data_IF_341436612380
#
_entry.id   IF_341436612380
#
_cell.length_a   1.000
_cell.length_b   1.000
_cell.length_c   1.000
_cell.angle_alpha   90.00
_cell.angle_beta   90.00
_cell.angle_gamma   90.00
#
_symmetry.space_group_name_H-M   'P 1'
#
loop_
_entity.id
_entity.type
_entity.pdbx_description
1 polymer ?
#
# COMPACT_ATOMS: atom_id res chain seq x y z
N UNK A 1 89.08 -31.64 1.13
CA UNK A 1 88.48 -30.38 1.01
C UNK A 1 87.33 -29.98 -0.04
N UNK A 2 86.30 -30.03 0.14
CA UNK A 2 85.26 -29.44 -1.12
C UNK A 2 83.92 -29.97 -0.23
N UNK A 3 82.92 -29.12 0.17
CA UNK A 3 81.31 -29.58 0.87
C UNK A 3 80.99 -28.97 -0.35
N UNK A 4 79.68 -29.39 -1.09
CA UNK A 4 78.63 -28.84 -1.48
C UNK A 4 77.75 -28.75 -0.66
N UNK A 5 77.19 -27.18 -0.95
CA UNK A 5 75.87 -27.10 -0.41
C UNK A 5 74.84 -26.75 -1.07
N UNK A 6 74.21 -27.84 -1.01
CA UNK A 6 72.66 -27.68 -1.71
C UNK A 6 72.06 -26.95 -0.97
N UNK A 7 71.29 -25.46 -1.89
CA UNK A 7 70.66 -24.57 -0.67
C UNK A 7 68.85 -25.07 -1.17
N UNK A 8 68.00 -25.89 -0.59
CA UNK A 8 66.46 -26.17 -0.85
C UNK A 8 65.88 -24.50 -0.58
N UNK A 9 65.41 -24.36 -1.76
CA UNK A 9 64.44 -23.02 -1.27
C UNK A 9 63.08 -23.79 -1.66
N UNK A 10 62.15 -23.67 -0.22
CA UNK A 10 61.10 -24.13 -0.45
C UNK A 10 59.88 -22.83 -0.64
N UNK A 11 59.74 -22.95 -1.76
CA UNK A 11 58.34 -21.87 -1.82
C UNK A 11 56.92 -22.20 -1.29
N UNK A 12 56.77 -21.35 -0.36
CA UNK A 12 55.32 -21.54 -0.17
C UNK A 12 54.12 -20.61 -0.76
N UNK A 13 53.89 -21.18 -1.66
CA UNK A 13 52.88 -20.28 -2.64
C UNK A 13 51.26 -20.37 -1.44
N UNK A 14 51.36 -19.00 -1.11
CA UNK A 14 49.39 -18.73 -0.01
C UNK A 14 49.06 -18.52 -1.00
N UNK A 15 48.21 -19.37 -1.17
CA UNK A 15 46.46 -19.15 -1.84
C UNK A 15 45.43 -18.08 -1.39
N UNK A 16 45.45 -16.81 -1.78
CA UNK A 16 44.79 -16.32 -0.88
C UNK A 16 43.25 -16.42 -2.03
N UNK A 17 42.30 -17.13 -1.13
CA UNK A 17 40.74 -17.18 -1.16
C UNK A 17 40.03 -15.58 -1.21
N UNK A 18 39.96 -15.21 -2.21
CA UNK A 18 39.01 -13.82 -2.60
C UNK A 18 37.72 -14.13 -2.57
N UNK A 19 36.56 -14.49 -1.00
CA UNK A 19 35.95 -14.73 -1.34
C UNK A 19 35.39 -13.55 -1.89
N UNK A 20 34.68 -13.71 -3.18
CA UNK A 20 33.72 -12.62 -4.22
C UNK A 20 33.01 -12.47 -3.09
N UNK A 21 32.04 -11.76 -2.66
CA UNK A 21 30.61 -11.51 -1.97
C UNK A 21 29.96 -11.11 -3.02
N UNK A 22 28.86 -11.67 -3.26
CA UNK A 22 28.04 -12.12 -4.41
C UNK A 22 27.25 -10.72 -4.20
N UNK A 23 27.29 -9.90 -5.39
CA UNK A 23 27.04 -9.11 -5.84
C UNK A 23 25.29 -8.96 -5.76
N UNK A 24 24.69 -7.88 -5.55
CA UNK A 24 22.88 -7.90 -6.09
C UNK A 24 22.90 -7.89 -7.29
N UNK A 25 22.10 -8.43 -7.73
CA UNK A 25 21.56 -8.52 -9.45
C UNK A 25 21.02 -6.80 -9.17
N UNK A 26 21.50 -6.45 -10.59
CA UNK A 26 21.06 -4.58 -10.61
C UNK A 26 19.28 -4.49 -10.40
N UNK A 27 18.71 -3.56 -10.02
CA UNK A 27 17.10 -3.65 -9.51
C UNK A 27 16.89 -3.63 -11.14
N UNK A 28 15.28 -4.09 -11.27
CA UNK A 28 14.63 -4.32 -12.84
C UNK A 28 14.32 -2.54 -13.12
N UNK A 29 14.10 -1.66 -12.21
CA UNK A 29 13.30 -0.46 -12.17
C UNK A 29 14.36 0.84 -12.27
N UNK A 30 14.11 2.15 -12.44
CA UNK A 30 13.91 3.38 -11.79
C UNK A 30 13.73 3.79 -10.61
N UNK A 31 12.50 3.66 -10.55
CA UNK A 31 11.26 3.93 -9.79
C UNK A 31 9.97 3.21 -10.36
N UNK A 32 8.94 2.92 -9.38
CA UNK A 32 7.46 2.13 -9.97
C UNK A 32 6.55 2.23 -10.25
N UNK A 33 6.13 3.48 -10.06
CA UNK A 33 5.14 4.12 -10.53
C UNK A 33 4.44 4.61 -11.35
N UNK A 34 5.69 4.20 -12.34
CA UNK A 34 5.84 4.04 -14.51
C UNK A 34 5.75 2.88 -14.94
N UNK A 35 5.55 1.56 -14.04
CA UNK A 35 5.41 0.55 -14.78
C UNK A 35 4.53 0.31 -15.46
N UNK A 36 3.31 0.19 -14.66
CA UNK A 36 1.90 0.01 -15.28
C UNK A 36 0.91 0.32 -14.90
N UNK A 37 -0.02 1.70 -15.48
CA UNK A 37 -0.68 2.68 -15.60
C UNK A 37 -2.11 1.98 -15.01
N UNK A 38 -2.50 0.72 -15.18
CA UNK A 38 -3.54 0.07 -14.93
C UNK A 38 -3.64 -0.75 -13.78
N UNK A 39 -2.80 -0.83 -12.39
CA UNK A 39 -2.56 -1.13 -11.24
C UNK A 39 -3.27 -0.54 -10.64
N UNK A 40 -3.87 0.32 -10.61
CA UNK A 40 -4.98 1.05 -10.13
C UNK A 40 -6.08 2.15 -11.53
N UNK A 41 -7.08 1.79 -11.88
CA UNK A 41 -7.69 2.33 -12.72
C UNK A 41 -8.79 3.67 -12.24
N UNK A 42 -9.41 4.19 -13.08
CA UNK A 42 -10.56 5.07 -12.95
C UNK A 42 -11.83 4.50 -12.66
N UNK A 43 -11.65 3.14 -13.32
CA UNK A 43 -12.97 2.50 -12.26
C UNK A 43 -13.07 2.02 -11.44
N UNK A 44 -12.18 1.44 -10.98
CA UNK A 44 -11.65 0.45 -9.52
C UNK A 44 -12.49 1.84 -8.62
N UNK A 45 -13.09 1.13 -7.44
CA UNK A 45 -14.14 1.41 -6.54
C UNK A 45 -13.50 2.54 -5.64
N UNK A 46 -14.57 3.38 -4.89
CA UNK A 46 -13.62 4.45 -3.94
C UNK A 46 -14.32 4.47 -2.85
N UNK A 47 -13.85 4.75 -1.99
CA UNK A 47 -14.79 4.56 -0.29
C UNK A 47 -14.96 5.93 -0.02
N UNK A 48 -14.77 6.64 -0.78
CA UNK A 48 -15.27 8.39 -0.56
C UNK A 48 -16.87 8.26 -0.58
N UNK A 49 -16.96 8.76 0.93
CA UNK A 49 -18.42 8.90 1.53
C UNK A 49 -18.74 10.39 1.28
N UNK A 50 -17.92 11.57 1.73
CA UNK A 50 -18.47 12.89 2.15
C UNK A 50 -17.50 13.63 2.17
N UNK A 51 -17.78 14.89 1.73
CA UNK A 51 -16.98 16.30 1.89
C UNK A 51 -17.95 17.30 2.48
N UNK A 52 -17.16 18.01 3.49
CA UNK A 52 -18.45 19.18 4.09
C UNK A 52 -17.23 19.90 4.32
N UNK A 53 -17.73 21.27 3.79
CA UNK A 53 -16.70 22.66 4.32
C UNK A 53 -17.07 22.85 5.52
N UNK A 54 -15.62 22.80 6.11
CA UNK A 54 -15.42 23.02 7.48
C UNK A 54 -15.05 24.77 7.82
N UNK A 55 -14.90 25.40 6.78
CA UNK A 55 -14.38 26.98 7.22
C UNK A 55 -13.29 27.16 6.72
N UNK A 56 -12.04 28.27 7.60
CA UNK A 56 -11.76 28.54 6.93
C UNK A 56 -10.00 28.58 8.68
N UNK A 57 -8.87 28.44 8.24
CA UNK A 57 -8.08 28.74 9.23
C UNK A 57 -6.88 28.58 9.08
N UNK A 58 -5.85 29.20 9.85
CA UNK A 58 -4.30 29.29 9.98
C UNK A 58 -4.19 28.11 9.92
N UNK A 59 -3.28 27.12 8.90
CA UNK A 59 -2.75 26.11 9.33
C UNK A 59 -0.79 25.51 8.72
N UNK A 60 -0.24 25.16 9.35
CA UNK A 60 0.92 25.14 8.84
C UNK A 60 0.84 23.54 7.91
N UNK A 61 1.85 23.55 6.48
CA UNK A 61 1.24 22.58 5.42
C UNK A 61 2.85 22.91 4.70
N UNK A 62 2.78 22.22 4.43
CA UNK A 62 4.48 21.80 3.32
C UNK A 62 4.23 22.23 1.87
N UNK A 63 4.93 22.71 1.56
CA UNK A 63 4.97 23.63 -0.22
C UNK A 63 6.64 23.41 -0.50
N UNK A 64 6.61 22.67 -1.48
CA UNK A 64 7.62 22.29 -2.01
C UNK A 64 8.10 23.62 -2.79
N UNK A 65 7.31 24.72 -3.43
CA UNK A 65 7.65 25.65 -3.73
C UNK A 65 7.89 26.68 -2.88
N UNK A 66 8.18 26.94 -1.70
CA UNK A 66 8.95 27.61 -0.69
C UNK A 66 9.52 26.21 0.41
N UNK A 67 10.81 25.88 -0.08
CA UNK A 67 10.98 24.48 0.32
C UNK A 67 10.80 24.42 1.94
N UNK A 68 9.75 23.68 1.97
CA UNK A 68 9.81 24.23 3.87
C UNK A 68 8.23 24.37 4.29
N UNK A 69 8.48 24.53 5.61
CA UNK A 69 6.73 24.89 6.36
C UNK A 69 6.46 26.40 6.12
N UNK A 70 5.07 26.27 5.76
CA UNK A 70 4.63 27.57 5.42
C UNK A 70 3.32 27.67 6.56
N UNK A 71 2.98 28.85 7.01
CA UNK A 71 1.45 29.13 7.79
C UNK A 71 1.06 29.91 6.38
N UNK A 72 -0.66 29.21 6.14
CA UNK A 72 -1.74 29.66 5.15
C UNK A 72 -3.02 29.42 6.38
N UNK A 73 -3.47 30.69 5.12
CA UNK A 73 -4.99 30.70 6.06
C UNK A 73 -5.86 29.66 4.80
N UNK A 74 -6.27 28.73 5.11
CA UNK A 74 -6.47 27.30 4.03
C UNK A 74 -8.03 27.32 4.22
N UNK A 75 -9.06 26.77 2.82
CA UNK A 75 -9.48 26.61 2.93
C UNK A 75 -9.99 25.54 3.44
N UNK A 76 -10.59 24.83 4.24
CA UNK A 76 -10.73 23.59 5.05
C UNK A 76 -12.17 22.72 4.59
N UNK A 77 -11.90 21.30 4.72
CA UNK A 77 -12.48 20.70 4.29
C UNK A 77 -12.81 19.08 4.65
N UNK A 78 -13.57 18.69 5.49
CA UNK A 78 -13.76 17.55 6.50
C UNK A 78 -14.03 16.32 5.07
N UNK A 79 -13.05 15.05 5.01
CA UNK A 79 -13.27 13.86 4.15
C UNK A 79 -13.59 12.94 5.17
N UNK A 80 -14.93 12.05 4.80
CA UNK A 80 -15.04 10.96 4.90
C UNK A 80 -14.93 10.07 4.38
N UNK A 81 -14.95 9.22 4.75
CA UNK A 81 -14.55 7.61 3.89
C UNK A 81 -15.51 6.65 4.25
N UNK A 82 -15.95 5.56 3.91
CA UNK A 82 -17.15 4.64 4.07
C UNK A 82 -16.53 3.36 5.11
N UNK A 83 -15.26 3.55 5.22
CA UNK A 83 -14.99 2.07 6.06
C UNK A 83 -14.35 3.22 7.20
N UNK A 84 -14.88 4.06 7.41
CA UNK A 84 -14.61 5.08 8.60
C UNK A 84 -13.52 6.06 8.88
N UNK A 85 -12.51 5.76 7.82
CA UNK A 85 -11.54 6.71 8.14
C UNK A 85 -11.84 8.25 7.71
N UNK A 86 -11.19 9.57 8.03
CA UNK A 86 -11.25 10.61 7.94
C UNK A 86 -10.21 11.37 7.98
N UNK A 87 -10.08 12.53 7.11
CA UNK A 87 -9.07 13.73 7.02
C UNK A 87 -9.55 14.97 7.03
N UNK A 88 -8.60 15.72 7.15
CA UNK A 88 -9.12 17.24 6.67
C UNK A 88 -7.95 17.42 5.48
N UNK A 89 -8.66 18.00 4.25
CA UNK A 89 -7.97 18.57 2.99
C UNK A 89 -7.97 19.96 3.28
N UNK A 90 -6.78 20.45 3.50
CA UNK A 90 -6.16 21.74 3.75
C UNK A 90 -6.14 22.45 2.22
N UNK A 91 -6.88 23.05 1.55
CA UNK A 91 -6.57 24.18 0.51
C UNK A 91 -5.96 25.34 0.16
N UNK A 92 -4.69 25.54 0.10
CA UNK A 92 -4.04 26.44 -0.23
C UNK A 92 -4.88 27.70 -0.86
N UNK A 93 -4.89 29.22 -0.20
CA UNK A 93 -5.47 30.13 -0.35
C UNK A 93 -5.76 31.05 -1.96
N UNK A 94 -4.73 30.13 -2.58
CA UNK A 94 -4.32 30.77 -4.34
C UNK A 94 -5.38 29.99 -5.03
N UNK A 95 -6.21 29.55 -4.46
CA UNK A 95 -7.27 28.75 -5.29
C UNK A 95 -8.86 30.11 -5.22
N UNK A 96 -8.94 30.89 -4.45
CA UNK A 96 -9.19 31.86 -4.86
C UNK A 96 -10.72 32.33 -4.23
N UNK A 97 -11.36 30.67 -4.05
CA UNK A 97 -12.79 30.38 -3.77
C UNK A 97 -13.09 29.30 -2.98
N UNK A 98 -14.03 29.24 -2.40
CA UNK A 98 -14.35 27.96 -1.50
C UNK A 98 -14.84 26.71 -2.83
N UNK A 99 -15.58 27.37 -3.77
CA UNK A 99 -16.01 26.28 -4.69
C UNK A 99 -14.49 25.85 -5.53
N UNK A 100 -13.79 26.84 -5.96
CA UNK A 100 -12.48 26.40 -6.16
C UNK A 100 -11.88 25.02 -5.71
N UNK A 101 -11.70 25.54 -4.83
CA UNK A 101 -10.90 24.69 -3.36
C UNK A 101 -11.90 23.37 -3.46
N UNK A 102 -12.97 23.36 -3.21
CA UNK A 102 -14.11 21.81 -3.03
C UNK A 102 -13.80 21.44 -4.48
N UNK A 103 -13.81 21.78 -5.58
CA UNK A 103 -13.17 21.08 -6.58
C UNK A 103 -12.17 20.48 -6.94
N UNK A 104 -11.02 20.79 -5.67
CA UNK A 104 -9.71 20.13 -5.72
C UNK A 104 -9.65 18.75 -4.69
N UNK A 105 -10.87 19.37 -3.63
CA UNK A 105 -10.61 19.22 -2.84
C UNK A 105 -11.43 17.40 -2.66
N UNK A 106 -12.86 17.54 -3.05
CA UNK A 106 -13.48 16.15 -3.46
C UNK A 106 -12.42 15.27 -4.84
N UNK A 107 -11.62 15.84 -5.66
CA UNK A 107 -11.16 15.64 -6.97
C UNK A 107 -9.81 14.30 -6.38
N UNK A 108 -9.36 14.84 -4.93
CA UNK A 108 -8.09 14.45 -4.64
C UNK A 108 -8.85 13.19 -3.01
N UNK A 109 -9.99 13.42 -2.57
CA UNK A 109 -10.58 12.94 -1.54
C UNK A 109 -10.84 11.52 -2.07
N UNK A 110 -11.75 11.41 -3.73
CA UNK A 110 -12.05 10.27 -4.32
C UNK A 110 -11.05 9.72 -4.79
N UNK A 111 -9.60 9.92 -5.55
CA UNK A 111 -8.57 9.88 -5.77
C UNK A 111 -7.61 8.96 -4.70
N UNK A 112 -7.84 9.51 -3.65
CA UNK A 112 -7.36 8.66 -2.33
C UNK A 112 -7.88 7.83 -1.68
N UNK A 113 -9.40 7.75 -2.08
CA UNK A 113 -10.29 6.79 -1.53
C UNK A 113 -10.24 5.46 -2.31
N UNK A 114 -9.87 5.50 -3.48
CA UNK A 114 -9.33 4.25 -4.33
C UNK A 114 -7.97 3.57 -3.38
N UNK A 115 -7.01 3.76 -2.87
CA UNK A 115 -6.08 2.98 -2.42
C UNK A 115 -6.89 2.50 -1.10
N UNK A 116 -6.07 1.26 -0.85
CA UNK A 116 -6.45 0.41 0.33
C UNK A 116 -6.50 1.35 1.79
N UNK A 117 -7.27 0.80 2.53
CA UNK A 117 -7.26 1.17 4.09
C UNK A 117 -6.27 1.57 4.83
N UNK A 118 -5.37 0.39 4.31
CA UNK A 118 -3.84 0.46 5.22
C UNK A 118 -2.84 1.48 5.28
N UNK A 119 -3.57 2.16 3.46
CA UNK A 119 -2.42 3.44 3.37
C UNK A 119 -2.96 4.56 3.31
N UNK A 120 -4.42 4.72 4.23
CA UNK A 120 -5.12 5.69 4.49
C UNK A 120 -5.25 5.88 6.14
N UNK A 121 -4.93 4.79 7.15
CA UNK A 121 -5.01 4.68 8.37
C UNK A 121 -4.21 6.23 9.11
N UNK A 122 -3.13 6.16 8.58
CA UNK A 122 -2.36 7.62 9.40
C UNK A 122 -2.20 8.56 8.11
N UNK A 123 -3.40 8.85 7.39
CA UNK A 123 -3.27 10.48 6.77
C UNK A 123 -4.82 11.12 7.46
N UNK A 124 -4.62 12.22 8.17
CA UNK A 124 -4.69 12.96 8.98
C UNK A 124 -5.16 14.18 7.78
N UNK A 125 -4.25 14.59 7.21
CA UNK A 125 -4.10 15.89 6.44
C UNK A 125 -3.95 15.36 4.78
N UNK A 126 -4.68 16.49 3.60
CA UNK A 126 -4.16 16.56 2.21
C UNK A 126 -4.17 18.14 2.43
N UNK A 127 -2.80 18.24 2.24
CA UNK A 127 -2.15 19.40 1.54
C UNK A 127 -2.20 19.55 0.11
N UNK A 128 -3.25 21.09 -0.46
CA UNK A 128 -3.43 21.17 -1.79
C UNK A 128 -2.71 22.17 -1.77
N UNK A 129 -2.02 22.27 -2.83
CA UNK A 129 -1.21 23.46 -3.75
C UNK A 129 -1.14 23.36 -4.97
N UNK A 130 -1.13 24.41 -5.74
CA UNK A 130 -0.77 24.73 -7.23
C UNK A 130 0.44 24.63 -7.34
N UNK A 131 1.23 24.53 -8.61
CA UNK A 131 2.50 24.26 -8.56
C UNK A 131 2.51 23.03 -9.72
N UNK A 132 4.07 22.59 -9.95
CA UNK A 132 4.45 21.20 -10.64
C UNK A 132 5.51 20.58 -9.88
N UNK A 133 4.96 20.42 -8.09
CA UNK A 133 6.37 19.87 -7.80
C UNK A 133 5.55 18.24 -7.45
N UNK A 134 6.52 17.60 -6.92
CA UNK A 134 6.59 15.91 -6.59
C UNK A 134 5.28 16.31 -5.88
N UNK A 135 4.39 15.27 -5.71
CA UNK A 135 3.80 14.67 -4.48
C UNK A 135 4.68 14.33 -3.64
N UNK A 136 4.20 14.03 -2.16
CA UNK A 136 4.93 13.96 -0.75
C UNK A 136 4.05 13.05 0.26
N UNK A 137 4.53 11.83 0.60
CA UNK A 137 3.92 11.34 1.76
C UNK A 137 4.95 11.88 3.20
N UNK A 138 4.23 12.15 4.37
CA UNK A 138 4.96 12.13 5.69
C UNK A 138 4.09 12.82 6.48
N UNK A 139 4.45 12.94 7.91
CA UNK A 139 3.56 13.74 8.68
C UNK A 139 2.20 13.70 8.96
N UNK A 140 1.87 12.57 8.97
CA UNK A 140 0.64 12.46 8.48
C UNK A 140 -0.23 12.69 7.48
N UNK A 141 0.37 13.27 6.53
CA UNK A 141 -0.56 13.82 5.50
C UNK A 141 0.05 13.85 4.20
N UNK A 142 -0.46 13.40 3.17
CA UNK A 142 -0.10 13.73 1.59
C UNK A 142 -0.12 15.22 1.12
N UNK A 143 0.61 15.28 0.63
CA UNK A 143 1.17 16.67 -0.32
C UNK A 143 1.09 16.72 -1.82
N UNK A 144 0.47 17.31 -2.36
CA UNK A 144 -0.54 17.83 -3.69
C UNK A 144 0.36 19.14 -4.29
N UNK A 145 0.47 19.01 -5.73
CA UNK A 145 0.38 19.88 -6.01
C UNK A 145 -0.09 20.00 -7.44
N UNK A 146 -0.81 20.66 -7.97
CA UNK A 146 -2.00 20.84 -9.08
C UNK A 146 -1.63 20.27 -10.32
N UNK A 147 -0.42 21.38 -10.03
CA UNK A 147 0.19 21.24 -11.83
C UNK A 147 0.78 20.12 -12.46
N UNK A 148 1.03 19.21 -11.09
CA UNK A 148 1.94 17.83 -11.17
C UNK A 148 0.97 16.80 -11.31
N UNK A 149 0.06 17.22 -10.70
CA UNK A 149 -1.25 16.65 -10.74
C UNK A 149 -1.67 15.99 -12.34
N UNK A 150 -1.30 16.89 -12.66
CA UNK A 150 -2.05 17.37 -14.99
C UNK A 150 -0.93 16.12 -15.43
N UNK A 151 0.46 16.14 -14.76
CA UNK A 151 1.65 15.14 -15.52
C UNK A 151 1.38 14.12 -14.90
N UNK A 152 0.83 13.68 -13.84
CA UNK A 152 0.65 12.31 -13.48
C UNK A 152 -0.71 11.19 -14.44
N UNK A 153 -1.75 12.15 -14.70
CA UNK A 153 -3.08 12.05 -15.07
C UNK A 153 -2.79 11.89 -16.64
N UNK A 154 -1.79 12.81 -17.24
CA UNK A 154 -1.41 12.61 -18.48
C UNK A 154 -0.56 11.52 -18.60
N UNK A 155 -0.15 10.64 -17.91
CA UNK A 155 0.48 9.81 -17.64
C UNK A 155 -0.05 8.34 -17.23
N UNK A 156 -1.28 8.71 -16.78
CA UNK A 156 -1.78 7.64 -16.16
C UNK A 156 -1.99 6.92 -14.91
N UNK A 157 -0.46 7.55 -14.12
CA UNK A 157 0.06 7.50 -12.74
C UNK A 157 -0.59 7.79 -10.82
N UNK A 158 -1.63 8.52 -11.62
CA UNK A 158 -2.03 9.45 -10.47
C UNK A 158 -2.58 8.43 -9.26
N UNK A 159 -2.85 7.67 -9.54
CA UNK A 159 -3.62 6.26 -8.78
C UNK A 159 -2.09 5.60 -7.73
N UNK A 160 -1.81 5.25 -8.42
CA UNK A 160 0.35 4.66 -8.55
C UNK A 160 0.88 5.53 -7.17
N UNK A 161 0.53 6.56 -7.50
CA UNK A 161 1.55 7.97 -6.98
C UNK A 161 0.97 7.61 -5.69
N UNK A 162 -0.50 7.84 -5.74
CA UNK A 162 -0.98 8.19 -4.09
C UNK A 162 -1.07 6.57 -3.21
N UNK A 163 -0.81 5.66 -3.89
CA UNK A 163 -0.11 4.54 -3.25
C UNK A 163 0.88 4.68 -2.77
N UNK A 164 2.16 4.59 -3.53
CA UNK A 164 3.16 5.13 -3.02
C UNK A 164 3.40 6.65 -1.63
N UNK A 165 2.82 7.71 -1.90
CA UNK A 165 2.71 8.65 -0.90
C UNK A 165 1.92 8.20 0.47
N UNK A 166 0.93 7.03 0.17
CA UNK A 166 0.34 6.67 1.37
C UNK A 166 0.87 5.27 2.07
N UNK A 167 1.85 4.92 1.47
CA UNK A 167 2.71 4.10 2.23
C UNK A 167 3.93 4.65 2.92
N UNK A 168 4.25 5.91 2.40
CA UNK A 168 5.02 6.79 2.97
C UNK A 168 4.71 6.96 4.45
N UNK A 169 2.86 7.58 4.26
CA UNK A 169 2.46 8.02 5.70
C UNK A 169 2.20 7.04 6.44
N UNK A 170 1.26 5.29 6.54
CA UNK A 170 0.87 4.64 6.94
C UNK A 170 1.49 3.62 7.32
N UNK A 171 2.72 3.40 6.19
CA UNK A 171 3.82 1.45 6.84
C UNK A 171 4.82 2.27 7.21
N UNK A 172 5.56 3.20 6.71
CA UNK A 172 7.15 3.49 7.24
C UNK A 172 7.18 3.35 8.64
N UNK A 173 6.29 4.17 9.05
CA UNK A 173 6.64 4.19 10.55
C UNK A 173 7.26 3.06 11.56
N UNK A 174 5.76 1.64 10.94
CA UNK A 174 5.95 0.67 11.47
C UNK A 174 6.79 -0.39 10.89
N UNK A 175 7.17 -0.44 9.93
CA UNK A 175 7.71 -1.45 8.71
C UNK A 175 9.02 -1.24 8.62
N UNK A 176 9.67 0.52 8.09
CA UNK A 176 10.74 0.57 7.04
C UNK A 176 12.19 0.23 8.14
N UNK A 177 11.96 -0.05 9.73
CA UNK A 177 13.14 -0.71 10.29
C UNK A 177 12.68 -1.77 11.35
N UNK A 178 11.79 -2.39 10.90
CA UNK A 178 11.22 -3.85 11.38
C UNK A 178 12.58 -4.85 11.16
N UNK A 179 12.87 -5.29 11.98
CA UNK A 179 13.47 -6.86 11.76
C UNK A 179 13.29 -7.39 10.26
N UNK A 180 11.81 -8.23 10.44
CA UNK A 180 11.12 -8.50 9.00
C UNK A 180 11.44 -8.30 8.08
N UNK A 181 11.16 -6.66 7.59
CA UNK A 181 11.15 -5.96 6.98
C UNK A 181 13.03 -5.99 6.10
N UNK A 182 13.86 -5.41 7.09
CA UNK A 182 15.21 -5.80 6.65
C UNK A 182 15.45 -6.93 7.00
N UNK A 183 15.17 -7.93 7.30
CA UNK A 183 15.44 -9.34 6.87
C UNK A 183 15.21 -10.30 5.45
N UNK A 184 13.43 -9.21 5.02
CA UNK A 184 13.67 -9.31 3.73
C UNK A 184 14.16 -8.63 2.59
N UNK A 185 14.30 -7.41 2.63
CA UNK A 185 15.73 -6.94 2.04
C UNK A 185 16.83 -7.95 1.93
N UNK A 186 17.57 -8.15 3.03
CA UNK A 186 18.54 -9.04 2.69
C UNK A 186 18.81 -10.13 1.93
N UNK A 187 17.49 -10.74 2.39
CA UNK A 187 17.27 -12.31 1.45
C UNK A 187 16.82 -12.27 -0.22
N UNK A 188 16.17 -10.86 -0.55
CA UNK A 188 15.87 -10.62 -1.21
C UNK A 188 17.31 -10.62 -2.77
N UNK A 189 17.12 -10.78 -3.80
CA UNK A 189 18.16 -11.26 -4.97
C UNK A 189 18.56 -9.29 -5.59
N UNK A 190 17.82 -8.48 -5.37
CA UNK A 190 17.79 -7.04 -5.38
C UNK A 190 16.78 -5.85 -4.81
N UNK A 191 17.00 -5.01 -4.84
CA UNK A 191 15.68 -3.95 -5.07
C UNK A 191 15.16 -4.00 -5.79
N UNK A 192 13.37 -3.93 -6.06
CA UNK A 192 12.92 -3.36 -6.64
C UNK A 192 12.96 -2.32 -8.49
N UNK A 193 13.83 -1.55 -7.46
CA UNK A 193 14.01 0.22 -8.27
C UNK A 193 15.87 0.57 -7.43
N UNK A 194 16.24 1.10 -8.41
CA UNK A 194 17.64 2.08 -7.76
C UNK A 194 17.35 3.21 -6.94
N UNK A 195 16.11 3.36 -7.12
CA UNK A 195 15.31 4.60 -6.32
C UNK A 195 15.00 4.04 -4.85
N UNK A 196 14.53 3.03 -4.62
CA UNK A 196 14.44 2.09 -3.52
C UNK A 196 15.55 1.72 -2.78
N UNK A 197 16.93 1.24 -3.69
CA UNK A 197 17.89 1.01 -3.03
C UNK A 197 18.52 1.64 -2.89
N UNK A 198 18.73 3.14 -3.25
CA UNK A 198 19.63 4.11 -3.00
C UNK A 198 19.25 5.06 -1.68
N UNK A 199 17.70 4.79 -1.49
CA UNK A 199 16.69 5.36 -0.18
C UNK A 199 16.25 4.20 0.48
N UNK A 200 16.73 3.19 0.79
CA UNK A 200 16.05 2.27 1.18
C UNK A 200 15.50 1.98 2.87
N UNK A 201 16.03 3.07 3.54
CA UNK A 201 14.75 3.53 4.47
C UNK A 201 13.85 4.08 4.56
N UNK A 202 13.61 4.88 3.18
CA UNK A 202 12.69 5.43 3.11
C UNK A 202 11.44 5.28 2.01
N UNK A 203 12.13 4.33 1.14
CA UNK A 203 11.42 4.47 -0.34
C UNK A 203 11.11 2.53 -0.84
N UNK A 204 11.89 2.05 0.26
CA UNK A 204 11.75 0.59 -0.24
C UNK A 204 10.61 0.12 -0.11
N UNK A 205 9.75 0.91 0.96
CA UNK A 205 8.38 0.15 0.97
C UNK A 205 7.45 0.51 0.27
N UNK A 206 7.77 1.83 0.25
CA UNK A 206 6.51 2.23 -1.13
C UNK A 206 6.52 2.29 -2.32
N UNK A 207 7.71 2.12 -2.39
CA UNK A 207 8.20 1.49 -4.34
C UNK A 207 7.83 -0.04 -4.09
N UNK A 208 8.18 -1.03 -3.00
CA UNK A 208 7.60 -2.42 -3.36
C UNK A 208 6.14 -2.57 -3.05
N UNK A 209 5.52 -1.96 -2.47
CA UNK A 209 4.10 -2.48 -1.78
C UNK A 209 2.89 -2.36 -3.27
N UNK A 210 3.27 -0.88 -4.01
CA UNK A 210 2.67 -0.61 -5.26
C UNK A 210 2.70 -2.40 -6.19
N UNK A 211 3.99 -2.65 -6.23
CA UNK A 211 4.09 -4.21 -7.09
C UNK A 211 3.50 -5.06 -6.39
N UNK A 212 3.68 -5.25 -5.35
CA UNK A 212 3.00 -6.60 -4.29
C UNK A 212 1.49 -6.29 -4.80
N UNK A 213 0.86 -5.29 -5.15
CA UNK A 213 -0.63 -5.00 -4.96
C UNK A 213 -0.69 -5.78 -6.72
N UNK A 214 0.32 -5.22 -7.34
CA UNK A 214 0.04 -5.47 -9.22
C UNK A 214 0.01 -6.96 -8.91
N UNK A 215 1.17 -7.93 -8.63
CA UNK A 215 1.79 -8.84 -8.78
C UNK A 215 0.61 -10.03 -7.94
N UNK A 216 -0.06 -9.28 -6.73
CA UNK A 216 -1.06 -10.15 -6.04
C UNK A 216 -2.36 -10.15 -6.62
N UNK A 217 -2.82 -9.24 -6.70
CA UNK A 217 -4.37 -8.49 -7.07
C UNK A 217 -4.78 -8.18 -8.77
N UNK A 218 -3.45 -7.68 -9.19
CA UNK A 218 -4.05 -7.14 -10.66
C UNK A 218 -2.81 -7.80 -11.49
N UNK A 219 -2.65 -9.30 -11.09
CA UNK A 219 -1.56 -9.46 -12.21
C UNK A 219 -1.58 -9.98 -13.82
N UNK A 220 -2.77 -9.56 -13.77
CA UNK A 220 -3.59 -9.45 -15.25
C UNK A 220 -2.99 -8.36 -16.15
N UNK A 221 -2.81 -6.94 -15.54
CA UNK A 221 -2.88 -5.65 -15.77
C UNK A 221 -1.13 -6.01 -16.34
N UNK A 222 -0.30 -6.02 -15.50
CA UNK A 222 1.22 -6.23 -15.74
C UNK A 222 1.22 -7.00 -16.89
N UNK A 223 2.55 -6.84 -17.83
CA UNK A 223 3.06 -7.73 -18.50
C UNK A 223 3.72 -9.62 -17.94
N UNK A 224 3.38 -10.16 -18.66
CA UNK A 224 4.32 -11.35 -18.12
C UNK A 224 5.83 -11.36 -17.59
N UNK A 225 6.69 -10.39 -18.07
CA UNK A 225 8.00 -9.87 -18.39
C UNK A 225 8.29 -9.41 -16.64
N UNK A 226 7.09 -8.03 -16.59
CA UNK A 226 7.23 -7.53 -15.49
C UNK A 226 6.80 -8.45 -14.23
N UNK A 227 5.81 -9.46 -14.44
CA UNK A 227 5.83 -10.31 -13.11
C UNK A 227 7.04 -11.14 -13.13
N UNK A 228 7.54 -11.52 -13.77
CA UNK A 228 8.58 -12.66 -13.67
C UNK A 228 9.77 -11.35 -13.20
N UNK A 229 9.67 -10.20 -13.59
CA UNK A 229 10.66 -9.03 -12.75
C UNK A 229 10.55 -8.81 -11.80
N UNK A 230 9.33 -8.54 -11.06
CA UNK A 230 9.33 -8.02 -9.42
C UNK A 230 9.22 -9.65 -8.88
N UNK A 231 8.60 -10.63 -9.42
CA UNK A 231 8.97 -11.76 -8.37
C UNK A 231 10.04 -12.18 -8.17
N UNK A 232 11.37 -12.21 -9.33
CA UNK A 232 12.56 -12.96 -8.78
C UNK A 232 13.22 -12.01 -8.03
N UNK A 233 12.79 -10.02 -8.47
CA UNK A 233 13.59 -9.52 -7.40
C UNK A 233 13.64 -8.89 -6.56
N UNK A 234 12.22 -8.96 -5.16
CA UNK A 234 11.95 -8.86 -4.35
C UNK A 234 10.91 -10.21 -3.64
N UNK A 235 10.90 -11.50 -3.95
CA UNK A 235 10.30 -12.77 -3.73
C UNK A 235 9.85 -12.53 -2.06
N UNK A 236 10.73 -11.77 -1.11
CA UNK A 236 10.62 -12.24 0.38
C UNK A 236 10.02 -10.84 0.52
N UNK A 237 10.26 -9.62 0.49
CA UNK A 237 9.28 -8.47 0.37
C UNK A 237 7.97 -8.56 0.09
N UNK A 238 7.80 -9.36 -1.07
CA UNK A 238 6.48 -10.10 -1.70
C UNK A 238 5.51 -10.78 -0.66
N UNK A 239 6.50 -11.61 0.06
CA UNK A 239 6.13 -12.71 0.87
C UNK A 239 5.95 -12.08 2.74
N UNK A 240 6.53 -10.41 2.87
CA UNK A 240 6.31 -10.02 3.86
C UNK A 240 4.96 -9.31 3.72
N UNK A 241 4.75 -8.70 3.11
CA UNK A 241 3.59 -8.06 2.90
C UNK A 241 2.17 -9.32 2.66
N UNK A 242 2.54 -10.59 2.15
CA UNK A 242 1.72 -11.42 2.25
C UNK A 242 1.03 -12.03 3.83
N UNK A 243 1.92 -11.71 4.41
CA UNK A 243 1.89 -11.71 6.04
C UNK A 243 1.54 -10.87 7.01
N UNK A 244 1.49 -9.38 6.21
CA UNK A 244 1.23 -8.07 6.93
C UNK A 244 -0.55 -8.12 6.84
N UNK A 245 -0.77 -7.50 8.14
CA UNK A 245 -2.50 -6.98 8.09
C UNK A 245 -2.14 -6.00 7.50
N UNK A 246 -3.16 -5.90 6.50
CA UNK A 246 -3.57 -4.81 6.02
C UNK A 246 -4.72 -4.71 5.17
N UNK A 247 -5.89 -4.07 5.61
CA UNK A 247 -6.95 -4.00 4.70
C UNK A 247 -6.67 -3.24 3.54
N UNK A 248 -6.90 -3.96 2.25
CA UNK A 248 -6.77 -3.47 1.31
C UNK A 248 -8.53 -3.22 0.36
N UNK A 249 -9.64 -2.72 1.69
CA UNK A 249 -10.54 -1.98 1.07
C UNK A 249 -10.32 -0.51 0.56
N UNK A 250 -11.42 0.03 -0.53
CA UNK A 250 -12.05 -0.69 -1.97
C UNK A 250 -11.51 -1.40 -3.04
N UNK A 251 -9.95 -1.08 -3.09
CA UNK A 251 -9.22 -2.08 -3.72
C UNK A 251 -9.20 -3.28 -4.20
N UNK A 252 -9.45 -4.30 -3.10
CA UNK A 252 -9.85 -5.42 -3.00
C UNK A 252 -11.13 -5.38 -2.01
N UNK A 253 -12.57 -5.68 -3.03
CA UNK A 253 -13.33 -5.87 -2.47
C UNK A 253 -13.72 -7.30 -1.54
N UNK A 254 -13.80 -7.61 -0.51
CA UNK A 254 -13.54 -9.29 0.20
C UNK A 254 -15.08 -9.15 0.08
N UNK A 255 -15.21 -10.27 -0.89
CA UNK A 255 -16.52 -11.06 -0.63
C UNK A 255 -17.20 -10.93 1.00
N UNK A 256 -17.99 -10.77 1.59
CA UNK A 256 -18.43 -10.72 2.64
C UNK A 256 -18.58 -12.51 2.99
N UNK A 257 -17.88 -13.07 3.86
CA UNK A 257 -17.83 -14.84 4.16
C UNK A 257 -18.94 -15.06 3.73
N UNK A 258 -19.43 -15.93 2.43
CA UNK A 258 -20.47 -16.67 2.67
C UNK A 258 -20.43 -17.61 3.56
N UNK A 259 -20.84 -17.16 4.85
CA UNK A 259 -21.26 -18.02 5.97
C UNK A 259 -21.62 -19.18 5.30
N UNK A 260 -21.04 -20.45 5.07
CA UNK A 260 -21.47 -21.50 4.22
C UNK A 260 -22.52 -21.57 5.71
N UNK A 261 -23.49 -21.59 5.38
CA UNK A 261 -24.56 -22.03 6.06
C UNK A 261 -24.59 -23.58 6.03
N UNK A 262 -24.31 -24.39 6.73
CA UNK A 262 -24.12 -25.58 6.94
C UNK A 262 -25.55 -26.64 6.58
N UNK A 263 -25.07 -27.19 5.09
CA UNK A 263 -26.27 -27.53 4.98
C UNK A 263 -26.56 -28.30 5.79
N UNK A 264 -28.30 -28.56 6.46
CA UNK A 264 -28.62 -29.15 7.33
C UNK A 264 -28.74 -30.49 7.57
N UNK A 265 -27.41 -30.63 8.77
CA UNK A 265 -26.71 -31.84 8.60
C UNK A 265 -28.14 -33.13 9.07
N UNK A 266 -27.85 -34.42 8.56
CA UNK A 266 -29.09 -35.17 8.21
C UNK A 266 -29.67 -35.29 10.16
N UNK A 267 -28.77 -35.28 11.12
CA UNK A 267 -28.76 -34.91 12.01
C UNK A 267 -29.82 -33.62 12.76
N UNK A 268 -29.91 -32.32 12.16
CA UNK A 268 -30.79 -31.62 12.27
C UNK A 268 -32.54 -31.88 11.86
N UNK A 269 -32.55 -32.83 10.66
CA UNK A 269 -33.92 -33.56 10.12
C UNK A 269 -34.27 -34.57 11.16
N UNK A 270 -33.58 -35.45 11.21
CA UNK A 270 -33.82 -36.23 12.69
C UNK A 270 -34.27 -35.67 13.64
N UNK A 271 -33.45 -34.89 14.18
CA UNK A 271 -34.28 -34.25 15.48
C UNK A 271 -35.61 -33.15 15.40
N UNK A 272 -36.01 -32.78 14.14
CA UNK A 272 -36.81 -32.11 13.89
C UNK A 272 -38.19 -33.28 13.97
N UNK A 273 -38.28 -34.30 13.27
CA UNK A 273 -38.51 -35.44 12.85
C UNK A 273 -39.05 -35.65 14.14
N UNK A 274 -37.95 -36.44 15.34
CA UNK A 274 -38.60 -36.74 16.39
C UNK A 274 -39.03 -35.67 17.25
N UNK A 275 -39.25 -34.72 17.05
CA UNK A 275 -40.14 -33.27 17.98
C UNK A 275 -40.89 -33.54 17.72
N UNK A 276 -41.36 -33.75 16.36
CA UNK A 276 -42.81 -33.95 15.61
C UNK A 276 -43.71 -35.03 15.94
N UNK A 277 -43.03 -36.14 15.74
CA UNK A 277 -43.76 -37.46 16.81
C UNK A 277 -43.62 -37.24 18.68
N UNK A 278 -43.06 -36.21 18.97
CA UNK A 278 -43.44 -36.16 19.98
C UNK A 278 -44.89 -35.41 20.23
N UNK A 279 -44.66 -34.42 19.94
CA UNK A 279 -46.12 -33.37 19.44
C UNK A 279 -47.27 -34.38 19.21
N UNK A 280 -47.06 -34.96 18.33
CA UNK A 280 -48.51 -35.84 17.90
C UNK A 280 -48.94 -36.97 19.16
N UNK A 281 -47.98 -37.65 19.49
CA UNK A 281 -48.12 -38.34 20.39
C UNK A 281 -48.67 -37.32 21.90
N UNK A 282 -48.21 -36.22 22.24
CA UNK A 282 -48.97 -35.49 23.23
C UNK A 282 -50.25 -34.99 22.77
N UNK A 283 -50.59 -34.73 22.26
CA UNK A 283 -51.61 -34.71 20.84
C UNK A 283 -52.95 -35.62 21.15
N UNK A 284 -52.38 -36.75 21.03
CA UNK A 284 -52.90 -38.47 20.63
C UNK A 284 -53.27 -38.35 22.33
N UNK A 285 -52.24 -38.33 22.79
CA UNK A 285 -52.85 -38.66 24.62
C UNK A 285 -53.95 -37.33 25.28
N UNK A 286 -53.63 -36.41 24.82
CA UNK A 286 -54.85 -35.81 25.32
C UNK A 286 -56.37 -35.80 24.18
N UNK A 287 -56.28 -36.05 23.73
CA UNK A 287 -57.32 -36.71 22.77
C UNK A 287 -58.23 -38.14 22.98
N UNK A 288 -57.63 -38.63 24.22
CA UNK A 288 -57.97 -40.21 24.51
C UNK A 288 -58.05 -40.06 26.59
N UNK A 289 -58.10 -38.59 26.71
CA UNK A 289 -58.83 -38.46 28.09
C UNK A 289 -59.54 -37.12 28.08
N UNK A 290 -60.11 -37.35 26.92
CA UNK A 290 -61.91 -36.67 26.98
C UNK A 290 -62.43 -37.92 26.74
#
# INVERSE_FOLDING_TARGET
MKKTLATALTITTLLLLIASAPSLAEPPYQGTIWIDPDIITADDPSAFESLTYAGRGNHVVYDRRVPGWVTINAYLFDVVWDDGIQSQAQINPEFGSVNAAAIEAEKYARAIGKIPTCLRVDVDEIWINKGVQPYGGGNRSILIHTGQTEIYEQRGVLDETLVHEGSHTSLDTAHAYASGWIEAQNSDPTFISTYARDNSKREDIAESFLLWMAVRYRSEAISQQDYNLITQAIPNRLNYFDNMECDLYPFVISEPDQYTIPTLNQWALIMLSLLLLNLIRIEHKKRRAL
#
